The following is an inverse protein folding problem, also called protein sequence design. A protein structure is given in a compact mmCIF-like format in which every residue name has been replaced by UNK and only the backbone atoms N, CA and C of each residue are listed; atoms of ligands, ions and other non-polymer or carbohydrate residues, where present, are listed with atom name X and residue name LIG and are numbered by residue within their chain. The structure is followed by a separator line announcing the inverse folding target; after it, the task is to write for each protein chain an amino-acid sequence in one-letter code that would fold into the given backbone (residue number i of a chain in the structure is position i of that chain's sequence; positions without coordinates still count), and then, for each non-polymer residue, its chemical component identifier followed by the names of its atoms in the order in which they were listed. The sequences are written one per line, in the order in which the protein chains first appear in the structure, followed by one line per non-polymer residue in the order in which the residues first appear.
data_IF_455951621580
#
_entry.id   IF_455951621580
#
_cell.length_a   1.000
_cell.length_b   1.000
_cell.length_c   1.000
_cell.angle_alpha   90.00
_cell.angle_beta   90.00
_cell.angle_gamma   90.00
#
_symmetry.space_group_name_H-M   'P 1'
#
loop_
_entity.id
_entity.type
_entity.pdbx_description
1 polymer ?
#
# COMPACT_ATOMS: atom_id res chain seq x y z
N UNK A 1 -9.09 -34.79 -2.28
CA UNK A 1 -7.87 -34.11 -3.43
C UNK A 1 -8.35 -32.23 -3.26
N UNK A 2 -8.25 -31.71 -2.49
CA UNK A 2 -8.49 -30.56 -2.63
C UNK A 2 -7.47 -29.65 -2.66
N UNK A 3 -7.17 -29.45 -3.75
CA UNK A 3 -6.08 -28.21 -4.36
C UNK A 3 -6.44 -27.38 -3.60
N UNK A 4 -6.14 -26.94 -2.63
CA UNK A 4 -6.17 -25.19 -1.87
C UNK A 4 -5.74 -24.74 -2.67
N UNK A 5 -6.34 -23.50 -3.68
CA UNK A 5 -5.74 -22.47 -4.04
C UNK A 5 -5.11 -21.51 -2.75
N UNK A 6 -3.60 -21.65 -3.11
CA UNK A 6 -2.70 -20.76 -2.15
C UNK A 6 -3.04 -19.54 -2.51
N UNK A 7 -3.87 -18.58 -1.62
CA UNK A 7 -4.15 -17.31 -1.73
C UNK A 7 -2.99 -16.74 -2.34
N UNK A 8 -2.86 -15.72 -3.21
CA UNK A 8 -2.08 -15.18 -3.89
C UNK A 8 -1.21 -14.51 -2.95
N UNK A 9 0.39 -14.06 -3.07
CA UNK A 9 0.97 -13.75 -1.90
C UNK A 9 0.76 -12.61 -1.80
N UNK A 10 0.72 -11.59 -0.60
CA UNK A 10 0.18 -10.64 -0.26
C UNK A 10 1.65 -9.81 0.17
N UNK A 11 2.01 -9.23 -0.63
CA UNK A 11 2.93 -8.32 -0.65
C UNK A 11 2.74 -7.10 -0.51
N UNK A 12 3.21 -6.08 0.54
CA UNK A 12 3.15 -5.13 0.46
C UNK A 12 5.30 -4.56 0.50
N UNK A 13 4.95 -2.88 -0.15
CA UNK A 13 5.59 -2.12 0.34
C UNK A 13 5.75 -1.27 1.06
N UNK A 14 6.81 -1.48 2.31
CA UNK A 14 6.60 -0.12 3.43
C UNK A 14 8.03 0.69 3.63
N UNK A 15 7.91 1.95 3.72
CA UNK A 15 9.32 2.56 4.07
C UNK A 15 8.90 3.83 4.91
N UNK A 16 9.29 4.47 5.15
CA UNK A 16 9.50 5.99 5.94
C UNK A 16 10.03 7.05 4.60
N UNK A 17 9.01 8.27 4.61
CA UNK A 17 9.62 9.33 3.30
C UNK A 17 11.19 9.74 3.79
N UNK A 18 11.31 10.11 2.79
CA UNK A 18 12.34 10.59 2.19
C UNK A 18 12.96 11.73 3.23
N UNK A 19 12.10 12.45 4.20
CA UNK A 19 13.06 13.58 5.08
C UNK A 19 13.19 12.59 6.46
N UNK A 20 12.27 11.45 6.69
CA UNK A 20 12.52 11.11 7.70
C UNK A 20 12.98 9.80 8.41
N UNK A 21 13.99 9.75 9.37
CA UNK A 21 14.40 8.62 9.73
C UNK A 21 14.09 7.79 11.00
N UNK A 22 13.02 8.03 11.44
CA UNK A 22 12.19 7.27 12.11
C UNK A 22 12.06 5.71 11.74
N UNK A 23 13.29 4.87 12.46
CA UNK A 23 12.95 3.46 11.76
C UNK A 23 11.89 2.85 12.82
N UNK A 24 11.91 3.06 14.16
CA UNK A 24 11.23 2.13 14.84
C UNK A 24 9.80 2.00 14.72
N UNK A 25 8.55 2.80 13.96
CA UNK A 25 7.53 2.37 13.55
C UNK A 25 7.76 1.85 12.55
N UNK A 26 8.27 1.88 11.56
CA UNK A 26 8.58 1.12 10.40
C UNK A 26 8.76 -0.31 11.29
N UNK A 27 9.87 -0.61 11.57
CA UNK A 27 10.03 -1.96 11.87
C UNK A 27 8.74 -2.83 12.85
N UNK A 28 8.16 -2.38 13.59
CA UNK A 28 6.97 -2.71 14.52
C UNK A 28 5.96 -3.15 13.54
N UNK A 29 6.14 -2.16 12.17
CA UNK A 29 4.60 -2.27 11.14
C UNK A 29 4.93 -3.67 10.45
N UNK A 30 6.37 -3.80 10.20
CA UNK A 30 7.33 -5.10 9.35
C UNK A 30 6.63 -6.49 10.14
N UNK A 31 7.32 -6.15 11.35
CA UNK A 31 6.86 -7.80 12.19
C UNK A 31 5.16 -7.61 12.48
N UNK A 32 4.43 -6.78 12.43
CA UNK A 32 2.99 -6.86 12.95
C UNK A 32 2.44 -7.86 11.80
N UNK A 33 2.84 -7.12 10.52
CA UNK A 33 2.53 -7.61 9.12
C UNK A 33 2.71 -8.86 8.45
N UNK A 34 3.94 -9.39 9.02
CA UNK A 34 4.50 -10.38 9.11
C UNK A 34 3.66 -11.36 10.04
N UNK A 35 3.79 -11.37 10.93
CA UNK A 35 2.88 -12.04 11.73
C UNK A 35 1.61 -12.14 11.45
N UNK A 36 1.04 -11.74 10.42
CA UNK A 36 -0.01 -12.04 9.50
C UNK A 36 -0.04 -12.48 8.19
N UNK A 37 0.67 -12.98 8.11
CA UNK A 37 1.19 -13.96 7.07
C UNK A 37 1.45 -12.77 5.37
N UNK A 38 1.43 -11.90 5.77
CA UNK A 38 1.70 -11.01 5.08
C UNK A 38 3.70 -10.47 4.70
N UNK A 39 3.84 -10.76 2.90
CA UNK A 39 4.73 -10.41 2.69
C UNK A 39 5.59 -9.30 2.92
N UNK A 40 6.33 -8.65 3.51
CA UNK A 40 6.86 -6.90 3.37
C UNK A 40 8.65 -6.95 3.07
N UNK A 41 8.32 -5.55 1.59
CA UNK A 41 9.37 -5.60 1.29
C UNK A 41 9.53 -4.11 2.27
N UNK A 42 10.01 -4.30 2.78
CA UNK A 42 10.57 -2.78 3.89
C UNK A 42 12.09 -2.15 2.94
N UNK A 43 11.77 -0.87 2.31
CA UNK A 43 12.73 -0.08 2.04
C UNK A 43 13.37 0.63 2.99
N UNK A 44 13.10 0.76 4.04
CA UNK A 44 13.47 1.52 5.43
C UNK A 44 13.38 3.01 5.39
N UNK A 45 14.21 3.61 6.06
CA UNK A 45 14.07 4.95 6.30
C UNK A 45 14.32 5.64 5.42
N UNK A 46 14.13 7.11 5.83
CA UNK A 46 14.73 8.02 4.72
C UNK A 46 14.69 7.59 2.87
N UNK A 47 13.01 6.85 2.81
CA UNK A 47 13.02 6.68 1.49
C UNK A 47 12.05 7.36 0.18
N UNK A 48 12.92 8.16 -0.79
CA UNK A 48 12.42 8.57 -1.88
C UNK A 48 11.61 7.99 -2.37
N UNK A 49 10.29 8.66 -3.06
CA UNK A 49 9.16 7.51 -4.01
C UNK A 49 9.70 7.08 -4.91
N UNK A 50 10.81 7.88 -5.81
CA UNK A 50 12.05 7.18 -6.65
C UNK A 50 12.29 5.63 -6.76
N UNK A 51 12.34 5.00 -4.91
CA UNK A 51 12.79 3.72 -4.81
C UNK A 51 11.35 2.87 -4.70
N UNK A 52 10.08 3.64 -3.79
CA UNK A 52 8.92 2.99 -3.83
C UNK A 52 8.83 2.46 -6.01
N UNK A 53 8.67 3.31 -6.57
CA UNK A 53 8.27 3.03 -7.61
C UNK A 53 9.65 2.03 -8.46
N UNK A 54 10.75 2.09 -8.11
CA UNK A 54 11.28 0.86 -8.19
C UNK A 54 11.26 -0.66 -7.83
N UNK A 55 10.91 -0.32 -6.14
CA UNK A 55 10.15 -1.28 -6.01
C UNK A 55 8.86 -2.26 -6.42
N UNK A 56 8.07 -0.96 -6.65
CA UNK A 56 7.05 -1.39 -7.65
C UNK A 56 6.98 -2.24 -8.60
N UNK A 57 7.75 -1.68 -9.77
CA UNK A 57 8.17 -2.24 -10.82
C UNK A 57 8.89 -3.85 -10.46
N UNK A 58 9.69 -4.22 -9.47
CA UNK A 58 10.11 -5.20 -9.08
C UNK A 58 8.63 -6.23 -8.11
N UNK A 59 7.55 -5.76 -7.94
CA UNK A 59 6.56 -6.06 -6.93
C UNK A 59 5.39 -5.82 -8.00
N UNK A 60 5.08 -6.03 -8.95
CA UNK A 60 4.00 -5.43 -9.43
C UNK A 60 2.65 -5.44 -9.13
N UNK A 61 2.63 -6.65 -8.62
CA UNK A 61 1.62 -7.60 -7.60
C UNK A 61 1.42 -6.68 -6.40
N UNK A 62 1.80 -5.74 -5.49
CA UNK A 62 2.03 -5.27 -4.49
C UNK A 62 0.42 -4.59 -3.98
N UNK A 63 -0.03 -5.46 -2.90
CA UNK A 63 -1.12 -4.77 -2.85
C UNK A 63 -1.56 -3.63 -2.17
N UNK A 64 -0.21 -3.02 -1.64
CA UNK A 64 -0.44 -1.79 -1.50
C UNK A 64 1.34 -1.05 -1.10
N UNK A 65 0.87 0.63 -0.75
CA UNK A 65 2.48 1.57 -0.65
C UNK A 65 2.28 1.88 0.83
N UNK A 66 2.96 1.56 2.07
CA UNK A 66 2.69 2.04 2.63
C UNK A 66 4.03 2.89 3.34
N UNK A 67 3.82 4.64 4.24
CA UNK A 67 4.67 5.41 3.77
C UNK A 67 4.56 5.98 5.33
N UNK A 68 5.43 5.50 5.89
CA UNK A 68 5.57 6.40 7.35
C UNK A 68 5.52 7.40 7.43
N UNK A 69 5.60 8.69 8.26
CA UNK A 69 5.75 10.06 8.02
C UNK A 69 5.15 10.56 9.66
N UNK A 70 6.61 10.96 10.54
CA UNK A 70 6.23 11.60 11.94
C UNK A 70 7.14 12.97 12.00
N UNK A 71 8.12 13.31 10.93
CA UNK A 71 8.10 14.90 10.95
C UNK A 71 7.17 15.85 10.33
N UNK A 72 6.33 15.60 9.81
CA UNK A 72 4.77 16.21 9.48
C UNK A 72 5.29 17.10 8.39
N UNK A 73 6.31 16.59 7.40
CA UNK A 73 6.61 16.67 6.07
C UNK A 73 6.27 15.89 4.71
N UNK A 74 5.41 15.11 5.00
CA UNK A 74 4.62 14.14 4.23
C UNK A 74 3.81 14.86 2.82
N UNK A 75 3.32 15.70 2.83
CA UNK A 75 3.08 16.19 1.59
C UNK A 75 3.92 17.24 0.77
N UNK A 76 4.93 17.41 1.27
CA UNK A 76 6.30 17.95 0.68
C UNK A 76 7.52 16.67 -0.05
N UNK A 77 7.07 15.61 0.66
CA UNK A 77 7.73 14.43 0.20
C UNK A 77 7.26 13.49 -1.18
N UNK A 78 5.46 13.82 -0.59
CA UNK A 78 4.74 13.06 -1.76
C UNK A 78 4.55 13.93 -2.97
N UNK A 79 4.74 14.96 -3.20
CA UNK A 79 4.58 16.02 -4.19
C UNK A 79 4.46 15.63 -5.52
N UNK A 80 5.53 14.72 -5.80
CA UNK A 80 5.67 13.71 -6.97
C UNK A 80 5.01 12.77 -7.15
N UNK A 81 4.29 12.15 -6.28
CA UNK A 81 3.30 10.91 -6.30
C UNK A 81 2.21 11.10 -7.56
N UNK A 82 1.85 11.91 -7.58
CA UNK A 82 0.61 12.20 -9.24
C UNK A 82 1.05 11.68 -10.14
N UNK A 83 2.43 12.71 -10.75
CA UNK A 83 3.32 11.96 -11.50
C UNK A 83 3.70 10.60 -11.76
N UNK A 84 3.91 9.80 -10.64
CA UNK A 84 4.46 8.60 -10.58
C UNK A 84 3.30 8.11 -10.59
N UNK A 85 2.22 7.90 -10.37
CA UNK A 85 0.88 7.23 -10.60
C UNK A 85 0.31 7.88 -12.27
N UNK A 86 0.50 8.13 -12.86
CA UNK A 86 -0.17 8.69 -13.78
C UNK A 86 0.65 8.63 -14.63
N UNK A 87 2.51 7.63 -14.70
CA UNK A 87 3.62 7.29 -15.94
C UNK A 87 3.17 5.95 -15.27
N UNK A 88 2.28 5.06 -14.54
CA UNK A 88 1.85 3.81 -14.02
C UNK A 88 3.11 3.48 -13.14
N UNK A 89 3.86 4.11 -12.80
CA UNK A 89 5.24 3.96 -11.74
C UNK A 89 4.57 3.01 -10.55
N UNK A 90 3.39 3.75 -9.69
CA UNK A 90 2.76 2.98 -8.93
C UNK A 90 1.51 3.13 -8.91
N UNK A 91 0.30 2.00 -9.17
CA UNK A 91 -0.64 1.68 -9.37
C UNK A 91 -1.28 1.33 -8.40
N UNK A 92 -0.80 0.73 -7.30
CA UNK A 92 -1.39 0.34 -6.14
C UNK A 92 -1.53 1.63 -5.44
N UNK A 93 -2.89 0.99 -4.40
CA UNK A 93 -2.83 1.91 -3.40
C UNK A 93 -2.10 2.74 -2.28
N UNK A 94 -2.02 4.20 -1.92
CA UNK A 94 -0.99 4.77 -1.11
C UNK A 94 -1.84 4.74 0.17
N UNK A 95 -0.84 4.02 0.95
CA UNK A 95 -1.14 4.63 2.68
C UNK A 95 -0.23 5.29 3.18
N UNK A 96 -0.53 6.41 3.83
CA UNK A 96 0.52 7.09 4.84
C UNK A 96 -0.30 7.27 6.09
N UNK A 97 0.42 7.03 6.93
CA UNK A 97 0.23 7.02 8.66
C UNK A 97 1.74 7.98 9.37
N UNK A 98 1.42 7.85 10.10
CA UNK A 98 2.14 8.40 11.17
C UNK A 98 2.21 10.50 11.72
N UNK A 99 2.57 11.40 11.99
CA UNK A 99 2.39 12.73 12.54
C UNK A 99 2.31 13.45 11.52
N UNK A 100 1.31 13.40 10.76
CA UNK A 100 0.95 14.65 9.53
C UNK A 100 1.15 16.10 9.92
N UNK A 101 1.00 16.47 11.33
CA UNK A 101 1.17 17.69 11.59
C UNK A 101 2.43 18.76 12.39
N UNK A 102 2.99 19.24 11.43
CA UNK A 102 3.71 20.35 12.54
C UNK A 102 3.45 21.89 12.46
N UNK A 103 2.79 22.08 13.55
CA UNK A 103 2.29 23.50 14.32
C UNK A 103 0.94 23.53 14.43
N UNK A 104 1.42 24.30 15.36
CA UNK A 104 -0.44 24.66 16.36
C UNK A 104 -1.96 25.02 15.51
N UNK A 105 -1.60 25.46 13.71
CA UNK A 105 -2.68 25.99 13.27
C UNK A 105 -2.90 25.69 11.96
N UNK A 106 -3.18 24.65 11.89
CA UNK A 106 -4.09 23.91 10.59
C UNK A 106 -4.44 22.79 11.25
N UNK A 107 -5.63 22.69 10.99
CA UNK A 107 -6.55 21.33 11.65
C UNK A 107 -6.55 20.03 10.65
N UNK A 108 -6.11 18.91 11.12
CA UNK A 108 -5.53 17.66 10.59
C UNK A 108 -6.36 17.18 9.59
N UNK A 109 -7.99 17.47 9.79
CA UNK A 109 -8.27 17.57 8.50
C UNK A 109 -8.35 18.51 6.85
N UNK A 110 -7.63 19.16 7.15
CA UNK A 110 -6.65 20.03 6.03
C UNK A 110 -5.43 19.14 5.32
N UNK A 111 -4.55 19.01 6.30
CA UNK A 111 -3.64 17.90 5.97
C UNK A 111 -3.78 16.58 5.33
N UNK A 112 -4.96 15.86 5.61
CA UNK A 112 -5.27 14.54 5.02
C UNK A 112 -6.15 14.93 3.90
N UNK A 113 -6.90 15.88 3.41
CA UNK A 113 -7.44 16.31 2.53
C UNK A 113 -6.60 16.47 1.62
N UNK A 114 -5.42 17.39 1.93
CA UNK A 114 -4.35 18.19 0.80
C UNK A 114 -4.00 16.25 0.50
N UNK A 115 -3.07 15.55 1.46
CA UNK A 115 -2.65 14.99 1.14
C UNK A 115 -3.29 13.55 0.33
N UNK A 116 -4.74 13.23 0.23
CA UNK A 116 -5.66 13.01 -0.75
C UNK A 116 -5.19 13.73 -1.99
N UNK A 117 -5.64 14.90 -2.28
CA UNK A 117 -4.97 15.61 -3.30
C UNK A 117 -4.23 15.46 -4.24
N UNK A 118 -3.24 14.94 -3.57
CA UNK A 118 -1.51 14.39 -3.84
C UNK A 118 -1.85 12.95 -4.46
N UNK A 119 -2.82 12.47 -4.12
CA UNK A 119 -2.82 10.78 -4.88
C UNK A 119 -3.00 9.92 -3.25
N UNK A 120 -2.74 10.24 -2.22
CA UNK A 120 -2.65 9.36 -1.17
C UNK A 120 -4.49 8.67 -0.74
N UNK A 121 -4.43 7.20 -0.72
CA UNK A 121 -5.80 6.66 -0.97
C UNK A 121 -5.82 6.28 0.33
N UNK A 122 -5.57 6.41 1.50
CA UNK A 122 -5.85 6.07 2.72
C UNK A 122 -4.28 6.64 3.38
N UNK A 123 -5.39 7.63 4.49
CA UNK A 123 -4.13 8.21 5.71
C UNK A 123 -4.56 7.51 7.08
N UNK A 124 -4.27 6.42 8.11
CA UNK A 124 -3.93 6.33 9.16
C UNK A 124 -3.59 6.33 9.88
N UNK A 125 -4.31 6.83 11.79
CA UNK A 125 -3.53 7.62 12.54
C UNK A 125 -2.67 6.41 13.43
N UNK A 126 -3.92 5.13 12.96
CA UNK A 126 -2.87 4.26 14.16
C UNK A 126 -2.70 2.92 13.56
N UNK A 127 -1.73 2.47 13.20
CA UNK A 127 -1.07 1.32 12.63
C UNK A 127 -1.55 0.04 12.93
N UNK A 128 -2.49 -0.10 13.98
CA UNK A 128 -3.23 -1.43 14.14
C UNK A 128 -4.19 -1.92 13.37
N UNK A 129 -4.63 -0.69 12.63
CA UNK A 129 -5.55 -0.68 11.52
C UNK A 129 -5.56 -1.10 9.73
N UNK A 130 -4.01 -1.16 10.08
CA UNK A 130 -3.05 -1.73 8.34
C UNK A 130 -3.38 -3.45 8.16
N UNK A 131 -3.64 -4.21 8.98
CA UNK A 131 -4.15 -5.63 8.44
C UNK A 131 -5.54 -5.02 8.35
N UNK A 132 -6.40 -4.90 8.94
CA UNK A 132 -7.82 -4.98 8.26
C UNK A 132 -7.99 -4.07 7.55
N UNK A 133 -7.54 -2.92 7.20
CA UNK A 133 -7.42 -2.17 5.57
C UNK A 133 -6.62 -2.70 4.57
N UNK A 134 -5.51 -3.80 4.65
CA UNK A 134 -5.03 -4.87 3.45
C UNK A 134 -6.18 -5.78 3.25
N UNK A 135 -6.91 -6.21 4.43
CA UNK A 135 -7.95 -7.39 4.27
C UNK A 135 -8.93 -6.67 3.43
N UNK A 136 -9.46 -5.29 3.62
CA UNK A 136 -10.34 -4.97 2.66
C UNK A 136 -10.30 -4.53 1.31
N UNK A 137 -8.86 -4.32 0.90
CA UNK A 137 -8.23 -3.74 -0.37
C UNK A 137 -7.90 -5.51 -0.93
N UNK A 138 -7.74 -6.13 -0.08
CA UNK A 138 -7.38 -7.33 -1.19
C UNK A 138 -8.82 -7.96 -1.19
N UNK A 139 -10.08 -8.23 -0.46
CA UNK A 139 -11.39 -8.77 -1.04
C UNK A 139 -12.12 -7.94 -1.96
N UNK A 140 -11.54 -6.35 -1.80
CA UNK A 140 -12.13 -5.73 -2.67
C UNK A 140 -11.81 -5.84 -4.51
N UNK A 141 -10.22 -6.39 -4.77
CA UNK A 141 -9.82 -6.81 -5.55
C UNK A 141 -10.10 -7.79 -6.32
N UNK A 142 -10.04 -8.97 -5.23
CA UNK A 142 -10.64 -9.91 -5.69
C UNK A 142 -12.04 -10.25 -6.27
N UNK A 143 -13.03 -9.09 -5.69
CA UNK A 143 -14.20 -8.66 -6.10
C UNK A 143 -14.42 -8.21 -7.27
N UNK A 144 -13.19 -7.58 -7.87
CA UNK A 144 -12.83 -6.77 -8.98
C UNK A 144 -12.06 -7.56 -10.17
N UNK A 145 -11.61 -8.68 -10.16
CA UNK A 145 -11.07 -9.28 -11.08
C UNK A 145 -12.19 -10.47 -11.50
N UNK A 146 -13.17 -10.94 -12.34
CA UNK A 146 -13.69 -11.36 -12.42
C UNK A 146 -13.09 -12.60 -13.38
N UNK A 147 -12.50 -13.22 -12.54
CA UNK A 147 -11.89 -14.17 -13.45
C UNK A 147 -12.74 -14.88 -14.38
N UNK A 148 -11.57 -14.99 -15.67
CA UNK A 148 -12.09 -15.54 -17.05
C UNK A 148 -12.76 -16.83 -16.71
N UNK A 149 -13.73 -17.43 -17.36
CA UNK A 149 -14.31 -18.96 -17.26
C UNK A 149 -13.66 -19.39 -18.35
N UNK A 150 -12.50 -19.26 -19.03
CA UNK A 150 -11.81 -19.64 -19.87
C UNK A 150 -11.32 -21.44 -19.47
N UNK A 151 -11.94 -22.48 -19.29
CA UNK A 151 -12.05 -24.12 -19.11
C UNK A 151 -12.86 -25.07 -19.76
N UNK A 152 -12.80 -25.08 -20.75
CA UNK A 152 -13.95 -26.23 -21.61
C UNK A 152 -13.99 -27.30 -20.78
N UNK A 153 -14.98 -27.79 -21.04
CA UNK A 153 -15.83 -29.14 -20.34
C UNK A 153 -16.67 -29.54 -21.61
N UNK A 154 -16.64 -30.17 -22.66
CA UNK A 154 -17.10 -31.10 -23.44
C UNK A 154 -18.83 -31.57 -23.07
N UNK A 155 -19.84 -31.36 -23.96
CA UNK A 155 -20.67 -32.15 -23.85
C UNK A 155 -20.95 -32.29 -25.26
N UNK A 156 -20.34 -33.49 -26.00
CA UNK A 156 -21.29 -34.20 -26.66
C UNK A 156 -22.59 -34.66 -26.03
N UNK A 157 -23.54 -34.57 -26.80
CA UNK A 157 -25.10 -35.57 -26.21
C UNK A 157 -25.59 -35.46 -27.76
N UNK A 158 -25.47 -36.76 -28.36
CA UNK A 158 -26.12 -37.33 -29.36
C UNK A 158 -27.86 -37.27 -29.39
N UNK A 159 -28.08 -36.83 -29.62
CA UNK A 159 -29.51 -37.58 -30.41
C UNK A 159 -30.57 -37.18 -32.04
#
# INVERSE_FOLDING_TARGET
MDEAVEPPARTVLLGVAESDAHAVANRLIEMQLRGHGIEVVNLGVCTPLSEFAEAFAAHPDAEAVIIGSLNGHALEDLRDLPRLRAAGHIACPVIVGGNLSVGSHKSEDDDERRLRAVGVDHVLRDATQLPLLLDLLAGARLASDPGEPGGGVHRVLAR
#
